data_IF_465536514633
#
_entry.id   IF_465536514633
#
_cell.length_a   1.000
_cell.length_b   1.000
_cell.length_c   1.000
_cell.angle_alpha   90.00
_cell.angle_beta   90.00
_cell.angle_gamma   90.00
#
_symmetry.space_group_name_H-M   'P 1'
#
loop_
_entity.id
_entity.type
_entity.pdbx_description
1 polymer ?
#
# COMPACT_ATOMS: atom_id res chain seq x y z
N UNK A 1 -1.95 4.57 3.93
CA UNK A 1 -1.24 5.71 4.71
C UNK A 1 -0.82 6.38 3.29
N UNK A 2 0.11 7.38 2.92
CA UNK A 2 0.65 7.88 1.73
C UNK A 2 1.60 6.90 1.56
N UNK A 3 2.11 6.54 -0.57
CA UNK A 3 2.56 5.51 -0.87
C UNK A 3 3.80 5.66 -0.58
N UNK A 4 4.53 6.78 -0.15
CA UNK A 4 6.16 6.95 0.20
C UNK A 4 6.41 6.21 2.37
N UNK A 5 5.39 6.41 2.64
CA UNK A 5 5.38 5.78 4.02
C UNK A 5 5.66 4.39 3.93
N UNK A 6 4.72 3.75 2.65
CA UNK A 6 4.71 2.53 2.68
C UNK A 6 5.86 1.90 2.35
N UNK A 7 6.32 2.81 1.11
CA UNK A 7 7.89 2.46 0.72
C UNK A 7 8.88 2.10 2.07
N UNK A 8 8.82 3.38 2.72
CA UNK A 8 10.03 3.60 3.68
C UNK A 8 9.80 2.51 5.01
N UNK A 9 8.16 1.91 5.30
CA UNK A 9 7.78 1.29 6.20
C UNK A 9 8.90 -0.77 6.25
N UNK A 10 8.40 -0.40 4.37
CA UNK A 10 8.78 -2.03 3.96
C UNK A 10 9.91 -1.92 3.79
N UNK A 11 11.11 -1.05 3.28
CA UNK A 11 12.45 -0.89 3.24
C UNK A 11 13.05 -1.07 4.90
N UNK A 12 12.05 -0.54 5.61
CA UNK A 12 13.38 -0.91 7.09
C UNK A 12 12.65 -2.09 7.36
N UNK A 13 11.66 -3.11 7.16
CA UNK A 13 11.39 -3.83 7.49
C UNK A 13 12.35 -5.46 6.68
N UNK A 14 12.49 -4.63 5.13
CA UNK A 14 12.76 -6.12 4.73
C UNK A 14 14.76 -5.29 4.95
N UNK A 15 15.21 -4.81 4.98
CA UNK A 15 16.96 -4.57 5.10
C UNK A 15 17.32 -5.10 6.76
N UNK A 16 16.70 -4.98 7.67
CA UNK A 16 17.12 -5.45 8.83
C UNK A 16 16.83 -7.39 8.70
N UNK A 17 15.40 -7.97 7.97
CA UNK A 17 15.62 -9.33 7.90
C UNK A 17 16.70 -9.85 6.58
N UNK A 18 16.83 -9.06 5.42
CA UNK A 18 17.76 -9.48 4.67
C UNK A 18 19.59 -9.36 5.11
N UNK A 19 19.93 -8.80 6.43
CA UNK A 19 20.94 -8.60 7.05
C UNK A 19 20.96 -9.52 8.02
N UNK A 20 20.19 -10.01 8.93
CA UNK A 20 20.04 -10.72 10.06
C UNK A 20 20.02 -12.11 9.53
N UNK A 21 18.70 -13.08 8.22
CA UNK A 21 18.51 -14.24 7.99
C UNK A 21 19.16 -14.65 6.89
N UNK A 22 19.65 -13.82 5.65
CA UNK A 22 20.51 -13.90 4.57
C UNK A 22 21.96 -12.90 4.39
N UNK A 23 22.81 -13.83 5.34
CA UNK A 23 24.10 -12.67 5.41
C UNK A 23 24.61 -13.08 4.26
N UNK A 24 24.89 -13.75 3.86
CA UNK A 24 24.97 -14.03 2.32
C UNK A 24 25.13 -13.53 0.77
N UNK A 25 24.21 -12.50 1.05
CA UNK A 25 23.64 -11.38 0.30
C UNK A 25 24.86 -10.39 -0.09
N UNK A 26 25.16 -10.16 -1.04
CA UNK A 26 25.43 -8.65 -1.25
C UNK A 26 24.76 -7.37 -0.85
N UNK A 27 25.55 -6.07 -0.98
CA UNK A 27 24.71 -5.04 -0.81
C UNK A 27 23.85 -4.63 -1.56
N UNK A 28 24.14 -4.54 -2.81
CA UNK A 28 23.50 -4.51 -3.79
C UNK A 28 22.03 -5.40 -3.79
N UNK A 29 22.25 -6.76 -3.57
CA UNK A 29 20.99 -7.45 -3.54
C UNK A 29 19.76 -7.18 -2.58
N UNK A 30 20.67 -6.48 -1.65
CA UNK A 30 19.76 -6.04 0.09
C UNK A 30 19.19 -4.58 -0.68
N UNK A 31 20.00 -4.08 -1.69
CA UNK A 31 19.18 -2.75 -2.07
C UNK A 31 17.87 -3.27 -3.03
N UNK A 32 18.41 -4.56 -4.06
CA UNK A 32 17.22 -4.99 -4.33
C UNK A 32 16.39 -5.35 -4.38
N UNK A 33 16.25 -6.20 -3.12
CA UNK A 33 15.00 -6.42 -2.00
C UNK A 33 14.43 -4.94 -1.70
N UNK A 34 15.24 -4.34 -1.44
CA UNK A 34 14.40 -3.29 -0.24
C UNK A 34 13.75 -2.93 -1.38
N UNK A 35 13.95 -2.29 -3.04
CA UNK A 35 13.50 -1.54 -4.00
C UNK A 35 11.83 -2.27 -4.14
N UNK A 36 12.09 -3.77 -4.81
CA UNK A 36 11.09 -4.55 -4.91
C UNK A 36 10.30 -3.94 -4.31
N UNK A 37 10.63 -4.51 -2.67
CA UNK A 37 9.56 -5.00 -1.56
C UNK A 37 8.66 -3.33 -1.25
N UNK A 38 9.34 -2.64 -1.00
CA UNK A 38 9.20 -1.38 -1.11
C UNK A 38 8.34 -0.73 -2.37
N UNK A 39 8.54 -1.19 -3.44
CA UNK A 39 7.92 -0.41 -4.35
C UNK A 39 6.65 -1.10 -4.60
N UNK A 40 6.40 -2.74 -4.15
CA UNK A 40 5.41 -3.19 -4.60
C UNK A 40 4.19 -3.06 -3.38
N UNK A 41 4.93 -2.74 -1.78
CA UNK A 41 4.00 -2.19 -0.67
C UNK A 41 3.39 -0.49 -0.96
N UNK A 42 4.44 -0.02 -2.23
CA UNK A 42 3.51 1.54 -2.41
C UNK A 42 2.97 1.37 -3.72
N UNK A 43 2.94 0.29 -4.22
CA UNK A 43 1.80 0.48 -6.05
C UNK A 43 0.73 -0.30 -5.15
N UNK A 44 0.50 -0.93 -3.49
CA UNK A 44 -0.87 -1.17 -3.48
C UNK A 44 -1.54 -0.76 -3.35
N UNK A 45 -1.04 0.57 -3.06
CA UNK A 45 -2.14 1.85 -2.81
C UNK A 45 -2.41 2.22 -4.57
N UNK A 46 -1.95 2.04 -5.41
CA UNK A 46 -2.37 2.53 -6.70
C UNK A 46 -4.12 2.34 -6.77
N UNK A 47 -4.39 1.09 -5.85
CA UNK A 47 -5.98 0.81 -6.39
C UNK A 47 -6.45 1.82 -5.90
N UNK A 48 -6.31 2.53 -4.78
CA UNK A 48 -7.32 3.72 -4.32
C UNK A 48 -7.54 4.86 -5.31
N UNK A 49 -6.34 4.68 -5.69
CA UNK A 49 -6.08 6.27 -6.53
C UNK A 49 -6.75 5.64 -8.05
N UNK A 50 -7.07 4.49 -8.76
CA UNK A 50 -7.49 4.02 -9.84
C UNK A 50 -9.15 4.17 -9.50
N UNK A 51 -9.79 3.61 -8.19
CA UNK A 51 -11.49 3.94 -7.97
C UNK A 51 -11.60 5.15 -7.39
N UNK A 52 -10.88 5.81 -6.83
CA UNK A 52 -10.93 7.25 -7.41
C UNK A 52 -11.16 8.21 -8.46
N UNK A 53 -10.59 8.01 -9.76
CA UNK A 53 -9.92 7.92 -10.48
C UNK A 53 -11.64 7.66 -11.18
N UNK A 54 -12.06 6.59 -10.92
CA UNK A 54 -13.01 5.59 -11.52
C UNK A 54 -14.65 6.52 -11.08
N UNK A 55 -14.58 6.65 -9.63
CA UNK A 55 -16.06 7.02 -9.22
C UNK A 55 -15.62 8.56 -8.96
N UNK A 56 -14.91 9.46 -9.51
CA UNK A 56 -15.38 11.06 -9.92
C UNK A 56 -15.95 11.19 -10.69
N UNK A 57 -16.07 9.82 -12.28
CA UNK A 57 -16.85 10.28 -13.16
C UNK A 57 -18.48 10.59 -12.48
N UNK A 58 -19.09 9.99 -12.12
CA UNK A 58 -19.83 9.85 -11.00
C UNK A 58 -20.17 10.83 -9.97
N UNK A 59 -19.39 10.74 -9.14
CA UNK A 59 -18.72 11.71 -8.10
C UNK A 59 -18.58 12.80 -8.05
N UNK A 60 -18.93 14.16 -7.95
CA UNK A 60 -18.06 15.64 -7.96
C UNK A 60 -17.08 15.74 -7.16
N UNK A 61 -17.14 15.54 -5.95
CA UNK A 61 -16.34 15.87 -4.61
C UNK A 61 -14.82 14.88 -5.03
N UNK A 62 -15.04 14.30 -5.49
CA UNK A 62 -13.75 13.66 -5.96
C UNK A 62 -13.17 13.65 -7.29
N UNK A 63 -13.73 14.75 -7.99
CA UNK A 63 -12.92 15.31 -9.00
C UNK A 63 -11.33 15.92 -9.00
N UNK A 64 -11.58 16.74 -7.70
CA UNK A 64 -10.18 17.43 -7.33
C UNK A 64 -9.06 16.88 -7.23
N UNK A 65 -9.40 15.20 -6.54
CA UNK A 65 -8.23 14.25 -6.14
C UNK A 65 -8.09 13.65 -7.64
N UNK A 66 -8.35 13.45 -8.71
CA UNK A 66 -8.04 12.81 -9.77
C UNK A 66 -6.46 13.40 -9.68
N UNK A 67 -5.83 14.91 -9.26
CA UNK A 67 -4.23 15.06 -9.66
C UNK A 67 -3.92 14.71 -7.77
N UNK A 68 -2.91 13.66 -8.68
CA UNK A 68 -2.20 13.47 -7.60
C UNK A 68 -1.63 14.25 -6.06
N UNK A 69 -1.53 15.69 -6.83
CA UNK A 69 -0.87 16.29 -6.54
C UNK A 69 -1.73 17.31 -4.92
N UNK A 70 -2.69 17.13 -5.87
CA UNK A 70 -4.25 17.64 -5.05
C UNK A 70 -4.71 16.53 -3.49
N UNK A 71 -4.19 15.21 -3.69
CA UNK A 71 -3.83 14.22 -2.79
C UNK A 71 -3.02 14.69 -1.76
N UNK A 72 -2.25 14.67 -2.17
CA UNK A 72 -0.88 15.41 -0.88
C UNK A 72 -1.02 16.35 -0.29
N UNK A 73 -1.31 17.91 -1.04
CA UNK A 73 -1.29 18.68 -0.15
C UNK A 73 -2.96 18.91 0.57
N UNK A 74 -3.85 18.26 -0.09
CA UNK A 74 -5.39 18.11 0.84
C UNK A 74 -5.25 16.97 1.49
N UNK A 75 -4.68 16.13 2.02
CA UNK A 75 -4.74 14.70 2.30
C UNK A 75 -5.71 14.25 3.53
N UNK A 76 -6.06 14.91 4.75
CA UNK A 76 -7.14 15.20 5.31
C UNK A 76 -8.65 14.76 4.55
N UNK A 77 -8.91 16.31 3.81
CA UNK A 77 -9.50 15.82 3.01
C UNK A 77 -10.02 15.31 2.38
N UNK A 78 -8.95 14.76 1.52
CA UNK A 78 -8.88 13.26 0.51
C UNK A 78 -9.17 12.12 0.97
N UNK A 79 -8.78 12.13 2.69
CA UNK A 79 -9.28 10.92 3.48
C UNK A 79 -10.56 10.86 3.64
N UNK A 80 -11.54 11.93 4.42
CA UNK A 80 -12.48 12.12 4.79
C UNK A 80 -13.63 11.99 3.63
N UNK A 81 -13.11 12.53 2.34
CA UNK A 81 -13.92 12.04 1.17
C UNK A 81 -14.47 10.62 0.46
N UNK A 82 -12.97 10.33 0.65
CA UNK A 82 -12.77 8.68 0.23
C UNK A 82 -13.95 8.05 1.26
N UNK A 83 -13.85 8.10 2.09
CA UNK A 83 -14.35 7.60 3.50
C UNK A 83 -16.02 7.79 3.51
N UNK A 84 -16.66 8.70 3.10
CA UNK A 84 -18.12 9.39 2.77
C UNK A 84 -18.56 8.71 1.61
N UNK A 85 -17.79 8.76 0.56
CA UNK A 85 -18.21 8.45 -0.93
C UNK A 85 -18.28 7.22 -1.01
N UNK A 86 -17.66 6.02 0.07
CA UNK A 86 -17.73 4.21 0.07
C UNK A 86 -16.45 4.36 -0.76
N UNK A 87 -15.57 5.17 -1.59
CA UNK A 87 -14.20 4.37 -2.23
C UNK A 87 -13.88 3.46 -1.14
N UNK A 88 -12.67 4.41 0.08
CA UNK A 88 -12.51 3.23 0.97
C UNK A 88 -13.07 2.07 1.25
N UNK A 89 -13.99 1.84 1.18
CA UNK A 89 -14.69 0.59 2.30
C UNK A 89 -14.42 -0.30 0.85
N UNK A 90 -14.37 -0.16 -0.81
CA UNK A 90 -14.21 -0.48 -2.10
C UNK A 90 -12.81 -1.09 -1.94
N UNK A 91 -12.03 -0.05 -1.80
CA UNK A 91 -10.60 0.11 -1.75
C UNK A 91 -10.34 -1.09 -0.77
N UNK A 92 -10.21 -1.28 0.31
CA UNK A 92 -9.92 -2.26 1.19
C UNK A 92 -9.80 -3.35 0.99
N UNK A 93 -10.96 -3.81 0.27
CA UNK A 93 -11.65 -5.42 -0.48
C UNK A 93 -10.31 -5.76 -1.66
N UNK A 94 -10.47 -4.12 -2.42
CA UNK A 94 -9.39 -4.83 -4.01
C UNK A 94 -7.98 -4.45 -3.23
N UNK A 95 -7.61 -4.07 -1.71
CA UNK A 95 -6.46 -3.65 -1.86
C UNK A 95 -5.90 -5.10 -0.66
N UNK A 96 -6.76 -6.05 -0.09
CA UNK A 96 -6.36 -6.80 0.51
C UNK A 96 -6.29 -7.92 -0.85
N UNK A 97 -7.24 -8.25 -1.98
CA UNK A 97 -6.99 -8.84 -3.15
C UNK A 97 -6.15 -8.82 -3.79
N UNK A 98 -5.66 -6.96 -3.80
CA UNK A 98 -4.22 -7.23 -4.91
C UNK A 98 -3.08 -7.74 -4.21
N UNK A 99 -3.03 -6.99 -2.19
CA UNK A 99 -1.90 -8.28 -1.78
C UNK A 99 -1.76 -9.48 -2.09
N UNK A 100 -2.65 -10.24 -1.96
CA UNK A 100 -2.39 -11.41 -2.11
C UNK A 100 -2.47 -12.47 -3.19
N UNK A 101 -2.68 -11.20 -4.43
CA UNK A 101 -2.65 -11.77 -5.71
C UNK A 101 -0.89 -11.38 -6.21
N UNK A 102 -0.41 -10.64 -5.61
CA UNK A 102 0.78 -9.95 -5.69
C UNK A 102 1.45 -11.21 -4.65
N UNK A 103 1.73 -11.49 -3.89
CA UNK A 103 2.34 -13.15 -3.13
C UNK A 103 1.73 -14.01 -3.94
N UNK A 104 1.27 -14.48 -4.35
CA UNK A 104 0.54 -15.59 -4.99
C UNK A 104 1.60 -15.47 -6.36
N UNK A 105 1.43 -14.09 -7.10
CA UNK A 105 2.75 -14.28 -8.32
C UNK A 105 3.96 -14.09 -8.19
N UNK A 106 4.20 -13.63 -6.87
CA UNK A 106 5.68 -13.78 -7.05
C UNK A 106 6.54 -15.06 -5.93
N UNK A 107 5.34 -16.32 -5.25
CA UNK A 107 5.46 -17.72 -4.79
C UNK A 107 5.77 -18.53 -6.40
N UNK A 108 4.50 -18.40 -7.36
CA UNK A 108 4.40 -18.81 -8.51
C UNK A 108 5.51 -19.06 -9.79
N UNK A 109 5.85 -17.11 -9.70
CA UNK A 109 6.64 -16.87 -11.07
C UNK A 109 7.68 -16.37 -10.81
N UNK A 110 8.28 -15.86 -9.39
CA UNK A 110 8.87 -14.78 -9.42
C UNK A 110 9.83 -15.44 -7.56
N UNK A 111 10.14 -16.39 -7.56
CA UNK A 111 10.82 -16.74 -6.05
C UNK A 111 11.98 -16.40 -5.71
N UNK A 112 12.85 -15.90 -6.35
CA UNK A 112 13.65 -15.11 -6.12
C UNK A 112 13.48 -14.01 -5.45
N UNK A 113 12.38 -13.30 -5.66
CA UNK A 113 11.77 -12.10 -4.81
C UNK A 113 10.65 -12.52 -4.01
N UNK A 114 9.95 -13.79 -4.04
CA UNK A 114 9.02 -13.95 -3.17
C UNK A 114 9.29 -13.79 -1.98
N UNK A 115 10.53 -13.64 -1.02
CA UNK A 115 10.30 -12.85 0.43
C UNK A 115 10.31 -11.55 0.56
N UNK A 116 10.79 -10.58 -0.22
CA UNK A 116 10.85 -9.36 -0.03
C UNK A 116 9.49 -8.77 -0.63
N UNK A 117 9.03 -9.58 -1.84
CA UNK A 117 7.59 -9.27 -1.54
C UNK A 117 6.40 -9.31 -0.37
N UNK A 118 6.62 -10.95 0.09
CA UNK A 118 6.24 -10.73 0.74
C UNK A 118 5.98 -9.93 2.29
N UNK A 119 7.29 -9.60 2.86
CA UNK A 119 7.78 -8.75 3.73
C UNK A 119 7.27 -7.14 3.19
N UNK A 120 7.00 -6.75 2.03
CA UNK A 120 6.37 -5.58 1.47
C UNK A 120 4.68 -5.65 2.01
N UNK A 121 4.75 -6.74 1.66
CA UNK A 121 2.97 -7.12 1.60
C UNK A 121 2.40 -7.05 3.63
N UNK A 122 3.28 -7.44 4.00
CA UNK A 122 2.61 -7.90 5.05
C UNK A 122 3.23 -6.61 6.03
N UNK A 123 4.15 -6.03 5.92
CA UNK A 123 4.80 -4.57 6.26
C UNK A 123 3.65 -3.83 5.78
N UNK A 124 2.72 -3.52 4.61
CA UNK A 124 2.15 -2.51 4.27
C UNK A 124 0.81 -2.96 5.05
N UNK A 125 0.32 -4.30 5.06
CA UNK A 125 -1.21 -4.41 6.30
C UNK A 125 -0.83 -4.15 6.93
N UNK A 126 0.39 -4.48 8.16
CA UNK A 126 0.29 -3.77 9.62
C UNK A 126 0.57 -2.21 9.59
N UNK A 127 1.23 -2.22 8.68
CA UNK A 127 1.19 -0.57 8.63
C UNK A 127 -0.03 -0.03 8.95
N UNK A 128 -1.36 -0.18 8.19
CA UNK A 128 -2.95 0.46 7.93
C UNK A 128 -3.60 -0.43 9.27
N UNK A 129 -2.98 -0.95 9.97
CA UNK A 129 -4.33 -1.23 11.09
C UNK A 129 -4.34 -0.18 11.71
N UNK A 130 -3.72 0.95 11.86
CA UNK A 130 -4.17 2.09 12.94
C UNK A 130 -4.89 2.95 12.16
N UNK A 131 -5.24 3.12 10.76
CA UNK A 131 -6.09 3.28 9.80
C UNK A 131 -7.53 2.55 9.92
N UNK A 132 -7.56 1.30 9.89
CA UNK A 132 -8.87 0.26 9.88
C UNK A 132 -9.00 1.06 11.47
N UNK A 133 -8.66 0.61 12.13
CA UNK A 133 -9.22 0.77 13.85
C UNK A 133 -10.07 2.35 13.47
N UNK A 134 -9.72 3.54 13.13
CA UNK A 134 -10.70 4.59 13.19
C UNK A 134 -11.34 4.44 11.92
N UNK A 135 -11.97 3.96 11.42
CA UNK A 135 -12.65 4.11 10.47
C UNK A 135 -13.98 2.96 11.07
N UNK A 136 -13.39 1.85 11.61
CA UNK A 136 -14.17 0.97 12.98
C UNK A 136 -14.92 2.13 13.33
N UNK A 137 -13.74 2.56 14.48
CA UNK A 137 -15.04 3.50 15.60
C UNK A 137 -15.45 4.78 15.22
N UNK A 138 -15.18 5.27 14.43
CA UNK A 138 -16.15 6.52 13.74
C UNK A 138 -17.63 5.75 13.13
N UNK A 139 -18.13 4.49 13.61
CA UNK A 139 -19.44 4.09 13.00
C UNK A 139 -19.90 3.50 14.13
N UNK A 140 -19.48 4.07 15.22
CA UNK A 140 -20.30 3.44 16.40
C UNK A 140 -20.46 5.00 17.50
N UNK A 141 -19.91 6.11 17.39
CA UNK A 141 -20.05 7.48 17.09
C UNK A 141 -21.07 8.13 16.20
#
# INVERSE_FOLDING_TARGET
MLPHNHFLIAGLTIAPVAIIVFPEKSPVEIGEWVLVGGLLSAAIDLDIIALVYLKSKKEKRLRPFRNIWEIFRKFKLFKDTISETGVLRTGMKTHLLFSILVVLLFYFYLNNYFIPAALGVISHIISDIPNLRRLVHSRET
#
